data_IF_937071760475
#
_entry.id   IF_937071760475
#
_cell.length_a   1.000
_cell.length_b   1.000
_cell.length_c   1.000
_cell.angle_alpha   90.00
_cell.angle_beta   90.00
_cell.angle_gamma   90.00
#
_symmetry.space_group_name_H-M   'P 1'
#
loop_
_entity.id
_entity.type
_entity.pdbx_description
1 polymer ?
#
# COMPACT_ATOMS: atom_id res chain seq x y z
N UNK A 1 -4.03 1.33 29.17
CA UNK A 1 -4.77 1.61 27.26
C UNK A 1 -4.39 0.45 26.57
N UNK A 2 -5.12 -0.48 26.33
CA UNK A 2 -5.17 -1.40 25.28
C UNK A 2 -5.07 -0.84 24.06
N UNK A 3 -4.17 -0.69 23.39
CA UNK A 3 -4.06 0.02 22.11
C UNK A 3 -5.21 -0.95 20.93
N UNK A 4 -6.52 -0.82 20.37
CA UNK A 4 -7.01 -1.60 19.65
C UNK A 4 -6.34 -1.56 18.21
N UNK A 5 -5.88 -3.12 18.20
CA UNK A 5 -5.35 -3.43 16.78
C UNK A 5 -5.61 -2.49 15.71
N UNK A 6 -5.06 -1.25 14.64
CA UNK A 6 -5.36 -1.19 13.70
C UNK A 6 -6.37 -2.19 13.17
N UNK A 7 -7.57 -2.10 12.64
CA UNK A 7 -8.35 -2.86 12.04
C UNK A 7 -7.74 -2.56 10.59
N UNK A 8 -7.05 -3.72 9.95
CA UNK A 8 -6.33 -3.06 8.89
C UNK A 8 -7.41 -3.15 7.70
N UNK A 9 -7.63 -1.84 7.30
CA UNK A 9 -8.56 -1.23 6.27
C UNK A 9 -8.19 -2.45 4.88
N UNK A 10 -8.77 -3.04 4.21
CA UNK A 10 -8.79 -3.98 3.47
C UNK A 10 -8.90 -2.91 2.09
N UNK A 11 -8.01 -2.46 1.35
CA UNK A 11 -7.91 -1.39 0.25
C UNK A 11 -8.32 -2.73 -1.00
N UNK A 12 -8.88 -2.01 -1.80
CA UNK A 12 -9.45 -2.74 -2.98
C UNK A 12 -8.80 -2.08 -4.15
N UNK A 13 -7.44 -3.15 -4.71
CA UNK A 13 -6.36 -2.23 -5.30
C UNK A 13 -6.82 -2.55 -7.08
N UNK A 14 -6.59 -1.23 -7.05
CA UNK A 14 -6.70 -1.10 -8.92
C UNK A 14 -5.64 -1.52 -9.46
N UNK A 15 -4.46 -1.05 -8.89
CA UNK A 15 -3.16 -0.83 -9.67
C UNK A 15 -2.39 -1.75 -8.98
N UNK A 16 -1.48 -2.46 -8.88
CA UNK A 16 -0.11 -2.98 -7.87
C UNK A 16 0.85 -2.83 -8.86
N UNK A 17 1.77 -2.12 -7.99
CA UNK A 17 3.60 -1.68 -9.18
C UNK A 17 4.24 -2.45 -8.18
N UNK A 18 5.25 -3.57 -8.16
CA UNK A 18 6.43 -4.26 -7.95
C UNK A 18 7.03 -4.23 -7.72
N UNK A 19 8.28 -4.00 -6.69
CA UNK A 19 9.57 -3.82 -7.02
C UNK A 19 10.42 -4.36 -6.18
N UNK A 20 11.14 -5.36 -6.36
CA UNK A 20 11.88 -6.55 -5.87
C UNK A 20 11.46 -7.11 -4.35
N UNK A 21 10.14 -7.41 -4.41
CA UNK A 21 9.79 -7.40 -2.59
C UNK A 21 9.19 -6.14 -2.40
N UNK A 22 9.31 -4.53 -2.62
CA UNK A 22 7.64 -3.89 -2.30
C UNK A 22 6.70 -3.66 -3.26
N UNK A 23 5.80 -3.04 -3.14
CA UNK A 23 4.98 -3.11 -4.17
C UNK A 23 4.29 -1.61 -3.65
N UNK A 24 3.61 -0.43 -4.87
CA UNK A 24 2.67 0.57 -4.55
C UNK A 24 1.10 0.09 -4.91
N UNK A 25 0.66 0.66 -4.44
CA UNK A 25 -0.85 -0.14 -4.70
C UNK A 25 -1.86 1.54 -4.54
N UNK A 26 -2.77 1.53 -5.68
CA UNK A 26 -3.48 2.32 -6.26
C UNK A 26 -4.99 1.69 -6.12
N UNK A 27 -6.09 2.49 -5.20
CA UNK A 27 -7.57 1.88 -4.97
C UNK A 27 -7.86 2.33 -5.47
N UNK A 28 -9.26 1.74 -5.92
CA UNK A 28 -10.07 1.71 -6.94
C UNK A 28 -10.90 3.23 -6.16
N UNK A 29 -11.33 3.69 -5.05
CA UNK A 29 -12.11 5.09 -4.53
C UNK A 29 -10.79 6.02 -3.91
N UNK A 30 -9.43 5.40 -4.16
CA UNK A 30 -8.68 6.52 -3.27
C UNK A 30 -7.36 7.45 -4.37
N UNK A 31 -7.29 8.72 -4.16
CA UNK A 31 -6.76 9.36 -4.90
C UNK A 31 -4.94 9.04 -4.29
N UNK A 32 -4.82 8.66 -3.34
CA UNK A 32 -3.67 8.25 -2.81
C UNK A 32 -2.92 6.59 -3.19
N UNK A 33 -1.62 6.55 -3.02
CA UNK A 33 -0.98 5.75 -3.11
C UNK A 33 -0.22 5.39 -1.81
N UNK A 34 -0.41 3.80 -1.66
CA UNK A 34 -0.52 3.10 -0.42
C UNK A 34 1.50 2.59 -0.82
N UNK A 35 1.93 2.52 -0.33
CA UNK A 35 3.54 1.48 -0.39
C UNK A 35 3.36 0.46 0.75
N UNK A 36 4.12 -0.64 0.51
CA UNK A 36 3.57 -1.73 1.02
C UNK A 36 5.01 -3.15 0.50
N UNK A 37 4.81 -4.40 1.21
CA UNK A 37 5.16 -5.38 0.88
C UNK A 37 4.34 -6.45 -0.34
N UNK A 38 5.20 -7.24 -1.53
CA UNK A 38 4.33 -7.74 -1.94
C UNK A 38 4.95 -9.06 -1.49
N UNK A 39 4.22 -9.60 -0.73
CA UNK A 39 4.53 -11.29 -0.05
C UNK A 39 4.33 -12.46 -1.30
N UNK A 40 5.16 -13.60 -0.98
CA UNK A 40 5.18 -14.77 -1.68
C UNK A 40 4.37 -15.62 -1.98
N UNK A 41 2.81 -15.22 -1.51
CA UNK A 41 1.56 -15.57 -1.32
C UNK A 41 0.93 -14.64 -2.45
N UNK A 42 1.32 -13.82 -3.01
CA UNK A 42 0.54 -12.38 -4.06
C UNK A 42 0.08 -11.59 -2.80
N UNK A 43 0.15 -12.04 -1.33
CA UNK A 43 -0.69 -10.86 -0.65
C UNK A 43 0.26 -9.85 -0.16
N UNK A 44 -0.61 -8.40 -0.22
CA UNK A 44 0.00 -7.13 0.04
C UNK A 44 0.28 -6.55 1.39
N UNK A 45 0.73 -5.71 1.81
CA UNK A 45 0.99 -5.43 3.52
C UNK A 45 1.22 -4.13 3.59
N UNK A 46 0.08 -3.23 3.44
CA UNK A 46 0.56 -1.59 3.20
C UNK A 46 0.95 -0.98 4.50
N UNK A 47 1.71 -0.27 4.31
CA UNK A 47 2.10 0.75 5.66
C UNK A 47 2.64 1.90 5.64
N UNK A 48 2.11 2.51 4.69
CA UNK A 48 2.78 4.43 4.23
C UNK A 48 1.29 4.51 3.21
N UNK A 49 1.58 5.96 3.01
CA UNK A 49 0.54 6.56 2.04
C UNK A 49 1.17 7.94 2.11
N UNK A 50 0.46 8.49 0.47
CA UNK A 50 1.36 9.36 -0.38
C UNK A 50 -0.20 9.81 -1.27
N UNK A 51 -0.24 11.22 -1.13
CA UNK A 51 -1.24 11.70 -2.03
C UNK A 51 -0.34 11.80 -3.33
N UNK A 52 0.68 11.20 -3.79
CA UNK A 52 0.73 10.99 -5.41
C UNK A 52 1.47 9.78 -5.64
N UNK A 53 1.71 9.74 -7.11
CA UNK A 53 2.50 8.13 -7.32
C UNK A 53 4.01 8.98 -7.50
N UNK A 54 4.25 10.32 -7.69
CA UNK A 54 5.89 11.03 -7.44
C UNK A 54 6.50 10.98 -6.36
N UNK A 55 5.61 11.12 -5.34
CA UNK A 55 6.30 10.90 -4.27
C UNK A 55 5.92 9.44 -3.95
N UNK A 56 5.03 9.25 -3.76
CA UNK A 56 5.62 7.45 -3.56
C UNK A 56 6.99 6.73 -4.53
N UNK A 57 6.88 6.87 -5.45
CA UNK A 57 8.04 7.04 -6.20
C UNK A 57 9.74 7.21 -5.80
N UNK A 58 9.51 8.76 -4.64
CA UNK A 58 10.17 9.27 -4.36
C UNK A 58 10.69 8.66 -2.87
N UNK A 59 10.01 7.55 -2.28
CA UNK A 59 10.24 7.19 -0.73
C UNK A 59 10.46 5.18 -1.00
N UNK A 60 10.72 5.08 -2.85
CA UNK A 60 11.09 3.76 -2.57
C UNK A 60 12.40 3.18 -2.12
#
# INVERSE_FOLDING_TARGET
>A
MTGRPAQSEQLRPEIVLGFHGLCLVKAVNDEDWYTGSLNEDGSVTCWSIYGSLYEALGGL
#
